data_IF_917280009817
#
_entry.id   IF_917280009817
#
_cell.length_a   1.000
_cell.length_b   1.000
_cell.length_c   1.000
_cell.angle_alpha   90.00
_cell.angle_beta   90.00
_cell.angle_gamma   90.00
#
_symmetry.space_group_name_H-M   'P 1'
#
loop_
_entity.id
_entity.type
_entity.pdbx_description
1 polymer ?
#
# COMPACT_ATOMS: atom_id res chain seq x y z
N UNK A 1 6.03 -17.50 -0.46
CA UNK A 1 7.39 -16.82 -1.30
C UNK A 1 7.87 -15.82 -0.72
N UNK A 2 9.35 -15.53 -0.87
CA UNK A 2 10.35 -15.00 -0.20
C UNK A 2 9.63 -13.15 -1.48
N UNK A 3 10.19 -12.19 -1.04
CA UNK A 3 10.11 -10.77 -1.57
C UNK A 3 11.12 -11.04 -3.40
N UNK A 4 12.02 -11.62 -3.00
CA UNK A 4 12.75 -12.00 -4.22
C UNK A 4 12.21 -13.00 -5.36
N UNK A 5 11.33 -13.30 -5.04
CA UNK A 5 10.63 -14.36 -6.30
C UNK A 5 9.26 -13.85 -6.95
N UNK A 6 9.03 -12.37 -6.69
CA UNK A 6 8.17 -12.05 -7.44
C UNK A 6 7.87 -12.23 -8.60
N UNK A 7 6.73 -12.14 -9.80
CA UNK A 7 6.70 -12.09 -11.24
C UNK A 7 6.33 -13.46 -11.64
N UNK A 8 6.62 -13.87 -12.81
CA UNK A 8 6.33 -14.79 -13.95
C UNK A 8 7.87 -16.48 -13.41
N UNK A 9 7.30 -16.77 -12.75
CA UNK A 9 7.65 -18.58 -12.44
C UNK A 9 7.29 -19.50 -13.64
N UNK A 10 8.57 -20.00 -14.41
CA UNK A 10 7.95 -21.28 -15.37
C UNK A 10 8.30 -22.45 -14.61
N UNK A 11 7.36 -23.39 -14.26
CA UNK A 11 7.63 -24.64 -14.12
C UNK A 11 7.45 -25.36 -14.99
N UNK A 12 8.83 -25.76 -15.97
CA UNK A 12 8.72 -27.42 -17.16
C UNK A 12 9.08 -28.32 -16.43
N UNK A 13 7.77 -29.47 -16.87
CA UNK A 13 7.55 -30.41 -16.58
C UNK A 13 8.40 -31.43 -17.46
N UNK A 14 9.76 -32.31 -17.69
CA UNK A 14 10.26 -32.60 -18.26
C UNK A 14 10.27 -34.05 -18.53
N UNK A 15 10.44 -34.86 -19.50
CA UNK A 15 10.63 -36.46 -19.89
C UNK A 15 9.27 -37.50 -19.03
N UNK A 16 8.03 -36.62 -19.24
CA UNK A 16 7.26 -37.44 -18.57
C UNK A 16 6.46 -39.11 -18.94
N UNK A 17 7.17 -39.43 -18.53
CA UNK A 17 7.36 -41.01 -18.58
C UNK A 17 7.89 -41.60 -18.69
N UNK A 18 9.43 -41.24 -19.16
CA UNK A 18 10.41 -41.42 -19.54
C UNK A 18 10.75 -41.50 -21.12
N UNK A 19 9.84 -40.40 -21.66
CA UNK A 19 9.60 -40.00 -23.42
C UNK A 19 10.32 -38.59 -23.33
N UNK A 20 11.45 -38.35 -24.19
CA UNK A 20 12.47 -37.04 -23.74
C UNK A 20 11.33 -36.32 -24.68
N UNK A 21 10.69 -35.96 -25.16
CA UNK A 21 9.92 -35.12 -26.20
C UNK A 21 8.33 -34.72 -25.30
N UNK A 22 7.90 -35.62 -24.18
CA UNK A 22 6.95 -34.98 -23.16
C UNK A 22 7.55 -34.35 -22.14
N UNK A 23 7.40 -33.19 -22.81
CA UNK A 23 7.33 -31.93 -21.80
C UNK A 23 6.14 -31.14 -21.98
N UNK A 24 6.00 -30.11 -20.55
CA UNK A 24 5.26 -28.85 -20.62
C UNK A 24 5.39 -28.16 -19.42
N UNK A 25 5.23 -26.89 -19.97
CA UNK A 25 5.46 -25.35 -18.88
C UNK A 25 4.31 -25.01 -18.06
N UNK A 26 4.25 -24.62 -17.52
CA UNK A 26 3.04 -23.92 -16.70
C UNK A 26 3.57 -22.13 -16.18
N UNK A 27 3.19 -21.50 -16.26
CA UNK A 27 3.15 -19.88 -15.94
C UNK A 27 2.64 -19.86 -14.92
N UNK A 28 3.42 -19.52 -13.74
CA UNK A 28 2.51 -19.09 -12.25
C UNK A 28 3.11 -17.67 -11.98
N UNK A 29 1.98 -16.94 -12.21
CA UNK A 29 2.08 -15.67 -11.79
C UNK A 29 2.97 -15.16 -10.18
N UNK A 30 3.92 -15.36 -9.66
CA UNK A 30 3.77 -15.08 -7.94
C UNK A 30 3.53 -13.52 -7.97
N UNK A 31 2.03 -13.16 -7.44
CA UNK A 31 2.17 -11.86 -7.10
C UNK A 31 2.08 -11.56 -5.39
N UNK A 32 2.73 -10.22 -5.01
CA UNK A 32 3.13 -10.26 -3.22
C UNK A 32 1.66 -10.37 -2.86
N UNK A 33 1.60 -11.44 -1.57
CA UNK A 33 0.48 -11.14 -1.04
C UNK A 33 -0.03 -9.98 -0.10
N UNK A 34 -0.84 -9.38 -0.94
CA UNK A 34 -1.61 -7.95 0.20
C UNK A 34 -2.01 -8.26 1.03
N UNK A 35 -1.28 -8.02 2.10
CA UNK A 35 -1.78 -8.28 3.69
C UNK A 35 -2.62 -7.37 3.83
N UNK A 36 -3.89 -7.63 3.25
CA UNK A 36 -5.31 -6.31 3.58
C UNK A 36 -4.52 -5.81 4.78
N UNK A 37 -4.74 -4.16 4.88
CA UNK A 37 -4.48 -3.78 6.00
C UNK A 37 -5.91 -3.88 6.44
N UNK A 38 -6.25 -4.52 7.65
CA UNK A 38 -7.45 -4.11 8.66
C UNK A 38 -7.29 -3.22 9.72
N UNK A 39 -8.06 -2.09 9.56
CA UNK A 39 -8.15 -1.18 10.54
C UNK A 39 -9.18 -1.49 11.45
N UNK A 40 -9.07 -0.46 12.39
CA UNK A 40 -7.91 0.00 12.63
C UNK A 40 -6.91 -0.92 13.31
N UNK A 41 -5.64 -0.37 13.66
CA UNK A 41 -4.74 -0.53 13.50
C UNK A 41 -4.13 -0.63 14.97
N UNK A 42 -4.09 -1.19 15.81
CA UNK A 42 -3.67 -1.71 17.27
C UNK A 42 -2.20 -1.05 18.07
N UNK A 43 -1.67 -0.33 18.09
CA UNK A 43 -0.52 -0.45 18.70
C UNK A 43 0.24 -0.06 19.95
N UNK A 44 0.63 -0.63 20.65
CA UNK A 44 0.73 -0.27 22.21
C UNK A 44 1.82 0.46 22.41
N UNK A 45 1.85 1.85 23.20
CA UNK A 45 2.82 2.93 23.42
C UNK A 45 4.29 2.03 24.05
N UNK A 46 5.23 2.66 23.93
CA UNK A 46 6.46 2.74 24.70
C UNK A 46 7.09 3.51 25.27
N UNK A 47 8.27 3.47 26.13
CA UNK A 47 8.64 4.60 26.83
C UNK A 47 10.01 3.96 27.36
N UNK A 48 11.10 4.38 26.51
CA UNK A 48 12.57 4.02 26.86
C UNK A 48 12.80 2.30 26.82
N UNK A 49 11.91 2.15 25.18
CA UNK A 49 12.38 0.94 24.91
C UNK A 49 11.30 -0.28 25.73
N UNK A 50 10.95 -0.08 26.92
CA UNK A 50 9.83 -1.13 27.66
C UNK A 50 8.07 -0.71 27.37
N UNK A 51 7.07 -1.97 27.01
CA UNK A 51 5.84 -1.36 26.97
C UNK A 51 5.83 -0.21 27.40
N UNK A 52 4.55 0.63 27.25
CA UNK A 52 4.10 1.47 28.02
C UNK A 52 2.42 1.05 28.38
N UNK A 53 1.92 2.12 28.92
CA UNK A 53 0.58 2.21 29.01
C UNK A 53 -0.77 2.56 27.91
N UNK A 54 -0.21 2.95 27.11
CA UNK A 54 -1.00 3.52 26.51
C UNK A 54 -1.61 2.76 25.03
N UNK A 55 -2.35 1.87 24.42
CA UNK A 55 -2.64 2.07 23.18
C UNK A 55 -3.07 2.89 22.03
N UNK A 56 -2.49 2.88 21.38
CA UNK A 56 -3.60 3.69 20.11
C UNK A 56 -4.02 3.05 18.91
N UNK A 57 -5.58 3.40 18.83
CA UNK A 57 -6.12 2.74 17.39
C UNK A 57 -5.98 3.55 16.51
N UNK A 58 -5.31 3.61 15.24
CA UNK A 58 -4.98 3.94 14.30
C UNK A 58 -5.70 4.16 13.20
N UNK A 59 -6.27 4.72 12.40
CA UNK A 59 -6.82 4.24 10.51
C UNK A 59 -6.56 5.79 10.20
N UNK A 60 -6.64 5.52 8.54
CA UNK A 60 -6.25 6.65 7.44
C UNK A 60 -6.91 6.32 6.67
N UNK A 61 -7.25 7.63 5.75
CA UNK A 61 -8.24 7.78 4.69
C UNK A 61 -7.75 8.70 3.88
N UNK A 62 -7.66 8.25 2.25
CA UNK A 62 -7.32 7.23 2.04
C UNK A 62 -6.58 5.69 2.30
N UNK A 63 -6.96 4.40 2.35
CA UNK A 63 -6.01 3.45 3.45
C UNK A 63 -4.50 3.07 2.17
N UNK A 64 -4.39 3.46 0.92
CA UNK A 64 -3.62 3.93 -0.19
C UNK A 64 -3.25 5.28 0.45
N UNK A 65 -2.26 5.62 0.96
CA UNK A 65 -2.01 6.84 0.76
C UNK A 65 -0.98 7.45 -0.39
N UNK A 66 -1.40 8.35 -1.15
CA UNK A 66 -0.81 9.14 -2.60
C UNK A 66 -0.33 10.40 -2.15
N UNK A 67 0.18 11.14 -2.71
CA UNK A 67 -0.02 12.60 -3.01
C UNK A 67 -0.68 13.32 -2.70
N UNK A 68 -1.18 14.52 -1.84
CA UNK A 68 -2.85 14.70 -1.91
C UNK A 68 -3.21 14.60 -0.05
N UNK A 69 -4.42 14.85 -0.06
CA UNK A 69 -4.74 14.81 1.55
C UNK A 69 -5.44 13.45 1.74
N UNK A 70 -5.07 13.32 3.42
CA UNK A 70 -4.99 12.22 4.31
C UNK A 70 -5.67 12.68 5.38
N UNK A 71 -6.64 11.26 6.19
CA UNK A 71 -7.18 11.83 7.21
C UNK A 71 -6.75 10.65 8.10
N UNK A 72 -6.21 11.11 9.18
CA UNK A 72 -5.64 10.29 10.37
C UNK A 72 -6.41 10.40 11.29
N UNK A 73 -6.94 9.33 11.62
CA UNK A 73 -7.99 8.97 13.21
C UNK A 73 -7.65 7.91 13.90
N UNK A 74 -7.34 8.86 14.86
CA UNK A 74 -6.74 8.07 16.30
C UNK A 74 -7.53 8.17 17.30
N UNK A 75 -7.65 6.59 17.94
CA UNK A 75 -8.28 7.11 19.48
C UNK A 75 -6.85 5.75 20.04
N UNK A 76 -6.92 6.53 21.68
CA UNK A 76 -5.80 6.61 22.64
C UNK A 76 -6.95 5.95 24.05
N UNK A 77 -6.34 4.75 23.87
CA UNK A 77 -6.71 3.95 25.12
C UNK A 77 -5.86 3.66 26.36
N UNK A 78 -5.91 3.67 27.77
CA UNK A 78 -5.21 3.06 28.84
C UNK A 78 -5.10 1.28 29.03
N UNK A 79 -4.46 0.83 29.83
CA UNK A 79 -4.30 -0.40 29.65
C UNK A 79 -5.56 -1.32 30.07
N UNK A 80 -7.04 -0.68 30.46
CA UNK A 80 -8.09 -1.25 30.49
C UNK A 80 -8.80 -1.49 29.43
N UNK A 81 -8.43 -0.88 28.08
CA UNK A 81 -8.72 -0.33 26.95
C UNK A 81 -9.65 0.37 26.98
N UNK A 82 -9.70 1.34 28.15
CA UNK A 82 -10.69 2.21 28.18
C UNK A 82 -10.38 3.91 27.58
N UNK A 83 -11.26 4.64 26.73
CA UNK A 83 -10.88 5.81 26.23
C UNK A 83 -10.23 7.03 26.96
N UNK A 84 -9.05 7.64 26.77
CA UNK A 84 -8.54 8.35 27.64
C UNK A 84 -8.81 9.65 27.41
N UNK A 85 -9.96 10.03 27.46
CA UNK A 85 -10.43 11.79 27.70
C UNK A 85 -9.33 12.42 27.91
N UNK A 86 -9.47 14.00 27.26
CA UNK A 86 -8.46 14.62 27.53
C UNK A 86 -6.78 14.45 26.80
N UNK A 87 -6.49 13.24 26.70
CA UNK A 87 -5.13 13.07 26.62
C UNK A 87 -4.54 14.06 25.48
N UNK A 88 -3.29 14.63 25.83
CA UNK A 88 -2.61 15.67 25.07
C UNK A 88 -1.56 14.73 24.07
N UNK A 89 -1.55 15.24 22.54
CA UNK A 89 -0.68 14.47 22.31
C UNK A 89 -0.11 15.20 21.16
N UNK A 90 1.40 14.71 20.75
CA UNK A 90 1.92 15.49 19.38
C UNK A 90 1.98 14.69 18.40
N UNK A 91 1.60 14.72 17.05
CA UNK A 91 1.32 13.88 16.40
C UNK A 91 2.52 14.68 15.05
N UNK A 92 3.42 13.38 14.39
CA UNK A 92 4.46 13.50 13.37
C UNK A 92 4.23 12.31 12.58
N UNK A 93 4.29 12.48 10.90
CA UNK A 93 5.23 12.29 10.09
C UNK A 93 6.28 12.38 9.90
N UNK A 94 6.94 11.27 9.96
CA UNK A 94 8.71 11.83 9.61
C UNK A 94 8.86 11.46 8.09
N UNK A 95 9.93 11.58 7.76
CA UNK A 95 10.85 11.30 6.30
C UNK A 95 11.98 11.19 6.26
N UNK A 96 12.75 10.06 6.53
CA UNK A 96 14.44 9.74 7.16
C UNK A 96 14.64 10.82 8.48
N UNK A 97 13.43 10.57 9.29
CA UNK A 97 14.17 10.50 10.79
C UNK A 97 13.39 12.34 11.06
N UNK A 98 13.20 13.11 9.53
CA UNK A 98 13.10 14.43 9.57
C UNK A 98 11.45 14.71 9.70
N UNK A 99 10.63 15.51 10.20
CA UNK A 99 9.31 15.98 9.91
C UNK A 99 8.91 16.62 9.17
N UNK A 100 8.04 16.24 8.16
CA UNK A 100 7.47 16.45 6.97
C UNK A 100 5.51 17.24 7.13
N UNK A 101 5.04 16.72 8.30
CA UNK A 101 4.42 16.78 9.33
C UNK A 101 4.19 17.30 10.77
N UNK A 102 3.80 18.16 11.47
CA UNK A 102 3.59 18.11 12.97
C UNK A 102 2.18 18.65 13.72
N UNK A 103 1.51 18.05 14.23
CA UNK A 103 0.85 18.82 15.48
C UNK A 103 0.62 18.44 16.60
N UNK A 104 0.14 19.20 17.62
CA UNK A 104 0.15 19.05 19.19
C UNK A 104 -1.57 19.21 19.01
N UNK A 105 -2.60 17.90 19.90
CA UNK A 105 -3.83 18.29 20.26
C UNK A 105 -4.06 17.58 20.89
N UNK A 106 -5.01 17.00 21.35
CA UNK A 106 -6.12 17.15 22.57
C UNK A 106 -7.32 16.22 22.18
N UNK A 107 -7.31 14.63 22.18
CA UNK A 107 -8.08 13.64 21.44
C UNK A 107 -9.50 14.03 22.90
N UNK A 108 -10.49 14.53 22.57
CA UNK A 108 -11.44 15.34 23.77
C UNK A 108 -11.90 13.94 24.43
N UNK A 109 -12.46 13.00 23.82
CA UNK A 109 -12.95 11.65 23.86
C UNK A 109 -12.15 10.37 24.48
N UNK A 110 -11.16 10.63 23.98
CA UNK A 110 -9.60 9.53 23.86
C UNK A 110 -9.95 9.39 22.54
N UNK A 111 -10.96 9.94 21.78
CA UNK A 111 -10.67 10.02 20.04
C UNK A 111 -10.27 11.45 19.43
N UNK A 112 -9.12 11.58 18.16
CA UNK A 112 -9.35 12.66 17.66
C UNK A 112 -8.67 12.42 16.38
N UNK A 113 -8.85 13.48 15.43
CA UNK A 113 -7.89 13.43 14.37
C UNK A 113 -7.17 14.38 13.34
N UNK A 114 -6.62 13.83 12.66
CA UNK A 114 -5.17 15.28 11.87
C UNK A 114 -5.04 14.99 10.24
N UNK A 115 -5.45 15.85 10.11
CA UNK A 115 -5.45 15.68 8.12
C UNK A 115 -3.60 16.32 7.92
N UNK A 116 -3.40 15.75 6.80
CA UNK A 116 -2.03 15.29 6.19
C UNK A 116 -2.32 15.87 5.01
N UNK A 117 -1.16 16.52 4.57
CA UNK A 117 -1.59 16.65 3.00
C UNK A 117 -0.23 16.45 2.29
N UNK A 118 0.37 15.40 1.80
CA UNK A 118 1.64 14.75 1.55
C UNK A 118 1.74 15.49 -0.42
N UNK A 119 2.62 16.10 -0.53
CA UNK A 119 3.66 16.28 -1.65
C UNK A 119 4.23 15.07 -2.28
N UNK A 120 4.41 15.52 -3.60
CA UNK A 120 5.27 14.29 -4.67
C UNK A 120 6.90 14.02 -3.72
N UNK A 121 7.57 15.13 -3.08
CA UNK A 121 8.70 15.23 -2.45
C UNK A 121 8.05 13.82 -1.20
N UNK A 122 7.24 13.61 -0.71
CA UNK A 122 7.26 13.03 0.46
C UNK A 122 6.45 11.23 -0.18
N UNK A 123 6.79 10.70 -1.07
CA UNK A 123 7.02 9.55 -1.99
C UNK A 123 7.67 9.15 -1.28
N UNK A 124 7.21 7.25 -0.99
CA UNK A 124 8.27 6.38 -0.57
C UNK A 124 7.69 6.16 1.33
N UNK A 125 8.72 5.38 1.78
CA UNK A 125 8.76 4.88 3.27
C UNK A 125 8.53 5.79 3.87
N UNK A 126 7.59 6.37 4.96
CA UNK A 126 7.22 7.66 6.19
C UNK A 126 7.50 6.69 7.16
N UNK A 127 7.27 7.40 8.50
CA UNK A 127 7.15 6.87 9.74
C UNK A 127 6.22 7.54 10.49
N UNK A 128 4.86 7.33 10.36
CA UNK A 128 3.88 7.67 11.38
C UNK A 128 4.57 8.12 13.22
N UNK A 129 4.08 9.10 14.04
CA UNK A 129 4.94 8.89 14.97
C UNK A 129 3.82 9.76 16.03
N UNK A 130 3.23 8.97 17.13
CA UNK A 130 2.74 9.60 17.92
C UNK A 130 3.57 9.51 19.32
N UNK A 131 3.65 11.38 19.50
CA UNK A 131 4.40 11.49 20.98
C UNK A 131 3.79 11.85 22.37
N UNK A 132 4.42 12.22 23.08
CA UNK A 132 3.74 12.79 24.51
C UNK A 132 2.56 12.50 25.12
N UNK A 133 2.02 11.02 24.96
CA UNK A 133 1.00 10.71 24.88
C UNK A 133 0.70 10.78 27.11
N UNK A 134 -0.64 11.75 27.00
CA UNK A 134 -0.72 12.40 27.63
C UNK A 134 0.02 12.54 28.91
N UNK A 135 0.86 13.80 28.35
CA UNK A 135 2.05 14.20 28.61
C UNK A 135 2.89 13.86 29.36
N UNK A 136 3.21 12.23 29.11
CA UNK A 136 3.67 11.41 29.48
C UNK A 136 5.25 11.40 28.34
N UNK A 137 6.66 10.59 28.10
CA UNK A 137 7.65 10.65 27.49
C UNK A 137 6.99 8.90 26.69
N UNK A 138 5.66 8.40 26.54
CA UNK A 138 5.66 7.63 25.79
C UNK A 138 5.09 7.74 24.78
N UNK A 139 5.25 6.89 23.28
CA UNK A 139 5.42 7.01 22.01
C UNK A 139 4.71 6.18 21.61
N UNK A 140 4.30 5.93 20.00
CA UNK A 140 3.71 4.69 19.22
C UNK A 140 4.58 5.17 17.58
N UNK A 141 5.10 4.44 17.23
CA UNK A 141 5.63 4.40 15.96
C UNK A 141 5.20 3.16 15.23
N UNK A 142 4.35 3.72 13.69
CA UNK A 142 4.39 2.94 12.72
C UNK A 142 4.66 3.16 11.21
N UNK A 143 5.32 2.28 10.58
CA UNK A 143 5.74 2.72 9.42
C UNK A 143 4.41 2.52 8.33
N UNK A 144 4.13 3.57 7.46
CA UNK A 144 3.34 4.50 6.70
C UNK A 144 4.31 4.59 5.16
N UNK A 145 3.52 4.43 3.51
CA UNK A 145 4.10 4.68 2.33
C UNK A 145 3.32 5.51 1.88
N UNK A 146 3.55 6.61 1.24
CA UNK A 146 3.07 7.16 0.14
C UNK A 146 3.60 7.20 -1.06
N UNK A 147 2.83 5.96 -2.05
CA UNK A 147 3.05 5.10 -3.08
C UNK A 147 2.64 6.56 -4.09
N UNK A 148 2.95 6.91 -5.46
CA UNK A 148 2.83 7.61 -6.31
C UNK A 148 1.35 7.50 -6.98
N UNK A 149 0.95 8.51 -7.41
CA UNK A 149 -0.22 8.39 -8.25
C UNK A 149 -0.04 7.75 -9.53
N UNK A 150 -0.72 6.31 -9.69
CA UNK A 150 -0.65 5.70 -10.76
C UNK A 150 -1.43 6.66 -11.85
N UNK A 151 -0.45 6.90 -13.26
CA UNK A 151 -0.52 7.49 -13.92
C UNK A 151 -2.22 7.97 -14.73
N UNK A 152 -2.96 7.94 -14.75
CA UNK A 152 -4.50 7.57 -15.17
C UNK A 152 -4.03 7.98 -16.76
N UNK A 153 -3.51 8.60 -17.19
CA UNK A 153 -2.92 9.01 -18.33
C UNK A 153 -1.97 8.41 -19.37
N UNK A 154 -1.05 7.50 -18.86
CA UNK A 154 -0.98 5.93 -19.15
C UNK A 154 -1.60 4.67 -19.40
N UNK A 155 -2.83 4.67 -18.62
CA UNK A 155 -4.61 3.83 -18.90
C UNK A 155 -4.99 4.18 -20.23
N UNK A 156 -4.83 5.45 -20.37
CA UNK A 156 -5.49 6.01 -21.74
C UNK A 156 -4.60 5.53 -22.77
N UNK A 157 -3.35 6.27 -22.58
CA UNK A 157 -2.42 5.23 -23.75
C UNK A 157 -2.37 3.64 -24.28
N UNK A 158 -2.32 3.28 -22.67
CA UNK A 158 -2.51 1.54 -23.60
C UNK A 158 -3.64 1.26 -23.97
N UNK A 159 -5.28 1.91 -23.54
CA UNK A 159 -5.71 1.64 -24.49
C UNK A 159 -6.35 2.05 -25.68
N UNK A 160 -5.47 2.90 -26.11
CA UNK A 160 -5.65 3.46 -27.65
C UNK A 160 -4.85 2.43 -28.11
N UNK A 161 -3.84 2.20 -27.73
CA UNK A 161 -3.05 1.12 -28.43
C UNK A 161 -3.47 -0.23 -28.43
N UNK A 162 -3.82 -0.70 -27.23
CA UNK A 162 -4.54 -1.74 -27.32
C UNK A 162 -5.77 -1.90 -28.25
N UNK A 163 -6.81 -1.15 -28.37
CA UNK A 163 -7.95 -0.77 -29.03
C UNK A 163 -7.02 -0.81 -30.69
N UNK A 164 -6.28 0.04 -31.04
CA UNK A 164 -5.70 -0.23 -32.43
C UNK A 164 -5.15 -1.13 -33.03
N UNK A 165 -4.70 -2.38 -31.70
CA UNK A 165 -3.93 -3.55 -32.31
C UNK A 165 -5.04 -4.25 -32.92
N UNK A 166 -6.69 -4.34 -32.17
CA UNK A 166 -7.72 -4.88 -32.38
C UNK A 166 -8.41 -4.71 -33.47
N UNK A 167 -8.53 -3.67 -33.77
CA UNK A 167 -8.68 -3.00 -35.59
C UNK A 167 -7.78 -3.64 -36.50
N UNK A 168 -6.90 -3.66 -36.63
CA UNK A 168 -5.72 -3.76 -37.50
C UNK A 168 -5.44 -5.60 -37.66
N UNK A 169 -5.99 -6.09 -36.43
CA UNK A 169 -6.05 -7.48 -36.57
C UNK A 169 -7.29 -7.97 -36.98
N UNK A 170 -8.20 -7.27 -36.84
CA UNK A 170 -9.50 -7.72 -37.91
C UNK A 170 -9.48 -6.65 -39.68
N UNK A 171 -8.91 -6.09 -39.57
CA UNK A 171 -8.47 -5.48 -41.34
C UNK A 171 -7.46 -6.66 -41.67
N UNK A 172 -6.88 -7.12 -41.10
CA UNK A 172 -5.89 -8.34 -41.92
C UNK A 172 -6.16 -9.52 -41.97
N UNK A 173 -7.71 -10.08 -41.49
CA UNK A 173 -8.08 -10.98 -41.65
C UNK A 173 -9.52 -10.92 -42.84
N UNK A 174 -9.36 -9.89 -43.26
CA UNK A 174 -10.71 -9.49 -44.48
C UNK A 174 -9.41 -9.55 -45.83
N UNK A 175 -8.36 -9.45 -45.35
CA UNK A 175 -7.40 -9.32 -46.81
C UNK A 175 -6.98 -10.80 -46.84
N UNK A 176 -6.89 -11.77 -46.28
CA UNK A 176 -6.69 -13.28 -46.54
C UNK A 176 -7.34 -13.94 -47.04
N UNK A 177 -9.19 -13.57 -47.72
CA UNK A 177 -9.90 -14.37 -48.59
C UNK A 177 -9.64 -13.81 -49.54
N UNK A 178 -8.71 -12.84 -50.52
CA UNK A 178 -8.86 -12.59 -52.04
C UNK A 178 -7.34 -12.87 -52.65
N UNK A 179 -7.05 -14.16 -52.55
CA UNK A 179 -6.35 -14.90 -53.61
C UNK A 179 -6.81 -16.22 -54.31
N UNK A 180 -7.84 -16.62 -54.50
CA UNK A 180 -8.46 -17.81 -55.46
C UNK A 180 -7.90 -17.60 -56.27
N UNK A 181 -6.88 -18.99 -56.52
CA UNK A 181 -6.31 -19.13 -57.99
C UNK A 181 -7.73 -19.26 -59.07
N UNK A 182 -7.11 -18.58 -60.46
CA UNK A 182 -7.15 -19.90 -61.00
C UNK A 182 -6.45 -20.13 -62.51
N UNK A 183 -5.93 -21.03 -62.40
CA UNK A 183 -5.34 -21.06 -63.90
C UNK A 183 -3.77 -21.84 -63.79
#
# INVERSE_FOLDING_TARGET
FSDKNLGPIIISIENINGEKLSSTDYVIVVKPQETKKTFPIRVQSTSNGSPGKYFVDLTWIPENLQPGQAEFILTIYDKDLQPVSGAKYDFAVLQNGKPVYQNSAIAKAGGSFEDVTFFEANKGPLTLQVSKIDRTNESVELPITVTPEFPLGWILVFTILFSGMIVLSKINKKTGYFMSHPF
#
